data_IF_675079548393
#
_entry.id   IF_675079548393
#
_cell.length_a   1.000
_cell.length_b   1.000
_cell.length_c   1.000
_cell.angle_alpha   90.00
_cell.angle_beta   90.00
_cell.angle_gamma   90.00
#
_symmetry.space_group_name_H-M   'P 1'
#
loop_
_entity.id
_entity.type
_entity.pdbx_description
1 polymer ?
#
# COMPACT_ATOMS: atom_id res chain seq x y z
N UNK A 1 47.07 39.73 -42.31
CA UNK A 1 46.37 39.32 -40.77
C UNK A 1 46.36 38.10 -40.71
N UNK A 2 47.05 36.88 -40.87
CA UNK A 2 46.78 36.67 -39.39
C UNK A 2 45.90 35.03 -39.38
N UNK A 3 45.78 33.56 -39.33
CA UNK A 3 47.25 33.12 -38.81
C UNK A 3 46.45 31.70 -39.44
N UNK A 4 47.52 30.49 -39.54
CA UNK A 4 47.49 29.59 -40.55
C UNK A 4 47.52 28.53 -38.70
N UNK A 5 46.94 27.69 -39.19
CA UNK A 5 47.55 25.88 -38.84
C UNK A 5 46.36 25.28 -37.00
N UNK A 6 46.07 23.74 -38.25
CA UNK A 6 46.19 22.75 -37.13
C UNK A 6 45.32 22.29 -36.16
N UNK A 7 44.37 21.64 -36.00
CA UNK A 7 44.09 19.79 -35.86
C UNK A 7 44.57 19.60 -34.02
N UNK A 8 43.33 19.07 -34.12
CA UNK A 8 43.36 17.72 -33.08
C UNK A 8 41.90 17.05 -33.01
N UNK A 9 41.69 15.75 -33.43
CA UNK A 9 41.97 14.29 -33.18
C UNK A 9 40.94 14.15 -32.00
N UNK A 10 40.44 12.88 -32.93
CA UNK A 10 39.36 11.61 -32.64
C UNK A 10 39.21 11.27 -31.07
N UNK A 11 38.08 11.34 -30.41
CA UNK A 11 37.43 9.96 -30.00
C UNK A 11 36.04 9.88 -30.14
N UNK A 12 36.47 8.64 -30.57
CA UNK A 12 34.85 7.50 -30.84
C UNK A 12 34.27 7.23 -29.75
N UNK A 13 32.90 7.09 -29.79
CA UNK A 13 32.42 6.56 -29.09
C UNK A 13 30.59 5.79 -29.83
N UNK A 14 30.71 5.01 -29.89
CA UNK A 14 29.84 4.22 -30.74
C UNK A 14 28.03 4.65 -30.65
N UNK A 15 27.30 4.51 -31.15
CA UNK A 15 25.12 4.84 -31.31
C UNK A 15 25.04 3.67 -30.85
N UNK A 16 24.82 3.46 -29.05
CA UNK A 16 24.58 1.96 -28.87
C UNK A 16 23.75 2.53 -27.82
N UNK A 17 22.47 2.90 -28.41
CA UNK A 17 21.03 2.02 -27.69
C UNK A 17 19.97 2.21 -28.77
N UNK A 18 19.53 2.01 -29.87
CA UNK A 18 19.13 1.57 -31.38
C UNK A 18 19.04 0.56 -31.81
N UNK A 19 18.90 -0.43 -30.91
CA UNK A 19 18.55 -1.92 -31.12
C UNK A 19 18.16 -2.90 -29.73
N UNK A 20 17.25 -2.75 -29.53
CA UNK A 20 15.91 -3.68 -28.83
C UNK A 20 15.26 -3.52 -29.32
N UNK A 21 15.17 -4.55 -30.51
CA UNK A 21 14.13 -5.59 -31.12
C UNK A 21 12.90 -5.75 -30.50
N UNK A 22 11.85 -5.78 -31.14
CA UNK A 22 10.90 -6.06 -31.81
C UNK A 22 11.22 -7.78 -31.88
N UNK A 23 10.91 -8.82 -30.69
CA UNK A 23 10.72 -10.15 -30.50
C UNK A 23 11.26 -10.29 -29.05
N UNK A 24 9.95 -10.79 -28.48
CA UNK A 24 9.81 -11.81 -28.59
C UNK A 24 8.28 -12.62 -28.09
N UNK A 25 6.66 -12.32 -29.17
CA UNK A 25 5.95 -13.15 -29.21
C UNK A 25 5.92 -14.74 -28.46
N UNK A 26 6.18 -14.83 -27.53
CA UNK A 26 6.09 -16.43 -27.12
C UNK A 26 5.42 -16.72 -26.55
N UNK A 27 4.30 -17.41 -27.34
CA UNK A 27 2.43 -18.26 -26.62
C UNK A 27 3.17 -18.98 -26.32
N UNK A 28 3.65 -19.08 -25.15
CA UNK A 28 3.76 -20.61 -23.71
C UNK A 28 4.00 -20.15 -22.45
N UNK A 29 2.84 -20.07 -21.81
CA UNK A 29 2.35 -20.18 -20.51
C UNK A 29 3.40 -19.44 -19.30
N UNK A 30 3.26 -18.09 -19.83
CA UNK A 30 3.25 -16.53 -18.89
C UNK A 30 2.01 -17.11 -18.11
N UNK A 31 2.98 -17.71 -17.12
CA UNK A 31 2.64 -17.57 -15.64
C UNK A 31 1.77 -16.45 -15.29
N UNK A 32 0.70 -15.55 -14.75
CA UNK A 32 0.59 -14.78 -14.34
C UNK A 32 1.65 -14.06 -13.51
N UNK A 33 2.36 -13.90 -13.55
CA UNK A 33 3.38 -12.87 -12.61
C UNK A 33 2.82 -11.99 -12.11
N UNK A 34 1.91 -12.19 -10.76
CA UNK A 34 1.74 -10.70 -10.45
C UNK A 34 2.45 -10.25 -9.25
N UNK A 35 2.73 -9.31 -9.42
CA UNK A 35 3.45 -8.09 -8.76
C UNK A 35 3.38 -8.03 -7.34
N UNK A 36 4.74 -8.29 -6.51
CA UNK A 36 4.79 -8.11 -5.15
C UNK A 36 4.44 -7.29 -4.42
N UNK A 37 4.09 -6.21 -4.53
CA UNK A 37 4.26 -4.78 -4.15
C UNK A 37 3.46 -4.45 -5.32
N UNK A 38 2.41 -3.68 -5.04
CA UNK A 38 1.35 -2.67 -5.29
C UNK A 38 1.41 -1.29 -5.40
N UNK A 39 1.57 0.07 -6.09
CA UNK A 39 1.68 1.84 -5.36
C UNK A 39 0.19 1.96 -5.72
N UNK A 40 -0.34 2.81 -4.87
CA UNK A 40 -1.18 3.31 -4.84
C UNK A 40 -1.28 4.44 -4.48
N UNK A 41 -1.04 5.47 -5.45
CA UNK A 41 -0.78 7.04 -6.17
C UNK A 41 -2.54 7.86 -5.46
N UNK A 42 -2.83 8.04 -4.36
CA UNK A 42 -4.00 8.75 -4.41
C UNK A 42 -3.34 10.57 -4.46
N UNK A 43 -4.80 11.22 -4.87
CA UNK A 43 -4.14 12.75 -5.52
C UNK A 43 -5.16 13.60 -5.09
N UNK A 44 -4.86 14.94 -4.24
CA UNK A 44 -5.81 15.90 -4.10
C UNK A 44 -6.04 15.73 -2.54
N UNK A 45 -7.21 15.63 -1.86
CA UNK A 45 -7.28 15.12 -0.49
C UNK A 45 -7.96 13.88 -0.34
N UNK A 46 -7.61 13.48 0.81
CA UNK A 46 -8.53 12.48 1.53
C UNK A 46 -9.39 12.47 2.44
N UNK A 47 -10.47 12.64 2.03
CA UNK A 47 -11.60 13.56 3.11
C UNK A 47 -13.12 12.36 2.71
N UNK A 48 -13.90 12.75 3.73
CA UNK A 48 -15.20 12.51 3.90
C UNK A 48 -15.61 11.63 2.89
N UNK A 49 -15.79 13.05 1.60
CA UNK A 49 -16.30 12.60 0.40
C UNK A 49 -16.00 11.30 -0.95
N UNK A 50 -14.55 11.21 -0.48
CA UNK A 50 -14.26 10.10 -1.40
C UNK A 50 -12.77 8.89 -0.77
N UNK A 51 -13.01 8.90 0.77
CA UNK A 51 -12.48 8.19 1.91
C UNK A 51 -13.43 6.83 1.50
N UNK A 52 -14.55 6.55 1.46
CA UNK A 52 -15.04 5.23 0.22
C UNK A 52 -14.32 4.43 -0.46
N UNK A 53 -14.45 5.66 -1.39
CA UNK A 53 -13.78 5.36 -3.12
C UNK A 53 -12.68 4.86 -2.82
N UNK A 54 -11.58 5.52 -2.01
CA UNK A 54 -10.36 5.25 -1.69
C UNK A 54 -10.20 3.83 -0.98
N UNK A 55 -11.11 3.66 -0.12
CA UNK A 55 -10.90 2.07 0.38
C UNK A 55 -11.11 1.13 -0.25
N UNK A 56 -11.99 1.28 -0.80
CA UNK A 56 -12.92 0.35 -1.90
C UNK A 56 -11.88 -0.24 -3.25
N UNK A 57 -10.98 0.67 -3.31
CA UNK A 57 -9.77 0.78 -4.33
C UNK A 57 -8.61 0.59 -3.69
N UNK A 58 -8.24 0.70 -2.47
CA UNK A 58 -7.27 -0.38 -1.76
C UNK A 58 -7.52 -1.52 -1.39
N UNK A 59 -8.74 -1.97 -1.07
CA UNK A 59 -9.15 -3.49 -1.06
C UNK A 59 -8.56 -4.01 -2.07
N UNK A 60 -9.20 -3.71 -2.84
CA UNK A 60 -9.20 -4.25 -4.24
C UNK A 60 -7.62 -4.76 -4.59
N UNK A 61 -6.72 -3.48 -4.50
CA UNK A 61 -5.61 -3.69 -4.89
C UNK A 61 -4.50 -4.38 -3.75
N UNK A 62 -5.01 -4.40 -2.42
CA UNK A 62 -4.48 -5.73 -1.59
C UNK A 62 -4.51 -6.88 -2.01
N UNK A 63 -5.91 -7.46 -2.78
CA UNK A 63 -6.12 -8.94 -2.87
C UNK A 63 -5.52 -9.13 -4.18
N UNK A 64 -5.18 -7.73 -5.07
CA UNK A 64 -4.09 -8.17 -6.17
C UNK A 64 -2.52 -8.57 -6.19
N UNK A 65 -2.10 -7.95 -4.81
CA UNK A 65 -0.48 -7.89 -4.69
C UNK A 65 -0.26 -9.54 -3.97
N UNK A 66 0.87 -9.64 -4.23
CA UNK A 66 1.12 -11.02 -3.50
C UNK A 66 1.44 -10.83 -2.38
N UNK A 67 2.28 -9.75 -1.82
CA UNK A 67 3.58 -9.16 -1.21
C UNK A 67 2.20 -8.16 0.37
N UNK A 68 1.89 -6.76 -0.62
CA UNK A 68 1.38 -5.79 -0.08
C UNK A 68 1.26 -4.55 -0.70
N UNK A 69 1.26 -3.72 -0.32
CA UNK A 69 0.93 -2.22 -0.77
C UNK A 69 1.67 -1.17 -0.47
N UNK A 70 2.23 -0.42 -0.88
CA UNK A 70 2.76 0.83 -1.06
C UNK A 70 1.50 2.44 -1.03
N UNK A 71 1.39 2.91 -0.24
CA UNK A 71 0.74 4.14 -0.03
C UNK A 71 1.27 4.93 -0.77
N UNK A 72 1.40 5.99 -1.56
CA UNK A 72 2.31 7.03 -2.12
C UNK A 72 1.11 8.65 -1.56
N UNK A 73 1.77 9.58 -0.37
CA UNK A 73 0.70 10.62 -0.27
C UNK A 73 1.28 11.44 -0.78
N UNK A 74 2.91 11.16 -1.78
CA UNK A 74 3.53 12.52 -2.16
C UNK A 74 1.84 13.70 -2.71
N UNK A 75 0.99 13.53 -3.64
CA UNK A 75 0.22 14.30 -3.80
C UNK A 75 -0.76 14.24 -3.71
N UNK A 76 -1.14 14.15 -1.72
CA UNK A 76 -2.47 14.37 -1.13
C UNK A 76 -2.05 16.03 -0.23
N UNK A 77 -2.84 16.30 -0.11
CA UNK A 77 -2.46 17.86 -0.21
C UNK A 77 -2.93 18.38 1.24
N UNK A 78 -4.21 17.15 1.52
CA UNK A 78 -5.22 16.83 3.07
C UNK A 78 -5.30 15.86 3.38
N UNK A 79 -5.58 15.42 4.60
CA UNK A 79 -6.25 14.24 4.90
C UNK A 79 -6.72 14.62 6.31
N UNK A 80 -8.35 14.25 6.09
CA UNK A 80 -8.93 14.37 7.91
C UNK A 80 -9.03 13.15 8.13
N UNK A 81 -10.13 13.08 9.39
CA UNK A 81 -10.51 11.88 10.28
C UNK A 81 -10.76 10.65 8.99
N UNK A 82 -12.06 11.39 8.34
CA UNK A 82 -12.36 9.75 7.69
C UNK A 82 -11.21 9.27 6.34
N UNK A 83 -10.15 10.47 5.84
CA UNK A 83 -9.26 9.68 5.10
C UNK A 83 -8.09 8.66 6.16
N UNK A 84 -7.78 8.74 7.16
CA UNK A 84 -6.97 8.33 8.30
C UNK A 84 -7.68 7.14 8.28
N UNK A 85 -9.11 7.26 8.86
CA UNK A 85 -10.44 5.88 8.94
C UNK A 85 -9.93 5.04 8.19
N UNK A 86 -9.96 5.23 6.74
CA UNK A 86 -9.91 4.60 5.35
C UNK A 86 -8.58 4.00 5.45
N UNK A 87 -7.58 4.74 5.99
CA UNK A 87 -5.88 3.81 5.75
C UNK A 87 -5.40 2.82 6.57
N UNK A 88 -6.67 3.49 8.16
CA UNK A 88 -6.42 2.07 8.99
C UNK A 88 -7.21 0.99 8.46
N UNK A 89 -8.55 0.80 7.73
CA UNK A 89 -9.17 -0.02 7.57
C UNK A 89 -8.20 -0.86 5.99
N UNK A 90 -7.40 -0.25 5.56
CA UNK A 90 -6.24 -0.96 5.05
C UNK A 90 -5.51 -1.42 5.11
N UNK A 91 -5.12 -1.24 6.32
CA UNK A 91 -3.87 -1.99 7.80
C UNK A 91 -4.65 -2.83 8.28
N UNK A 92 -6.57 -2.82 8.51
CA UNK A 92 -6.78 -4.02 8.77
C UNK A 92 -6.65 -4.95 8.09
N UNK A 93 -7.23 -4.74 6.73
CA UNK A 93 -7.78 -5.23 5.74
C UNK A 93 -5.94 -6.16 5.26
N UNK A 94 -5.24 -5.88 4.96
CA UNK A 94 -3.73 -5.89 4.79
C UNK A 94 -3.35 -7.05 5.93
N UNK A 95 -3.37 -6.26 7.56
CA UNK A 95 -3.25 -8.16 8.32
C UNK A 95 -3.89 -8.96 8.23
N UNK A 96 -5.24 -8.87 8.08
CA UNK A 96 -6.11 -9.81 7.46
C UNK A 96 -5.87 -10.81 6.46
N UNK A 97 -5.03 -10.30 5.53
CA UNK A 97 -4.77 -10.82 4.37
C UNK A 97 -3.25 -11.46 4.45
N UNK A 98 -2.83 -11.47 5.81
CA UNK A 98 -1.17 -11.94 5.90
C UNK A 98 -0.22 -10.55 4.51
N UNK A 99 -0.60 -9.55 4.46
CA UNK A 99 0.38 -8.94 3.47
C UNK A 99 0.79 -7.47 4.39
N UNK A 100 1.69 -6.94 3.71
CA UNK A 100 2.08 -5.44 4.13
C UNK A 100 1.54 -4.33 3.55
N UNK A 101 1.52 -3.10 4.58
CA UNK A 101 0.63 -1.84 3.96
C UNK A 101 2.00 -0.78 4.56
N UNK A 102 2.73 -0.28 3.49
CA UNK A 102 3.78 0.76 3.95
C UNK A 102 3.14 2.08 2.78
N UNK A 103 3.58 3.21 4.04
CA UNK A 103 3.42 4.74 3.97
C UNK A 103 4.09 5.32 3.14
N UNK A 104 4.45 6.04 2.35
CA UNK A 104 5.41 6.65 1.66
C UNK A 104 4.86 8.16 1.78
N UNK A 105 5.91 9.19 1.69
CA UNK A 105 5.45 10.75 2.01
C UNK A 105 4.03 10.81 2.75
N UNK A 106 4.28 10.50 4.07
CA UNK A 106 2.94 10.30 5.18
C UNK A 106 3.86 11.77 6.19
N UNK A 107 3.25 13.14 6.18
CA UNK A 107 3.27 13.67 7.30
C UNK A 107 3.54 13.37 8.06
N UNK A 108 4.41 14.13 9.71
CA UNK A 108 4.12 13.27 10.59
C UNK A 108 3.36 14.11 11.80
N UNK A 109 1.87 15.00 10.93
CA UNK A 109 0.77 14.82 11.63
C UNK A 109 -0.11 13.67 11.35
N UNK A 110 -0.09 13.41 10.11
CA UNK A 110 -0.94 12.47 9.33
C UNK A 110 -0.25 11.08 10.02
N UNK A 111 0.61 10.95 10.01
CA UNK A 111 1.71 9.66 10.88
C UNK A 111 0.82 9.55 12.27
N UNK A 112 1.19 10.54 13.32
CA UNK A 112 0.42 10.50 14.51
C UNK A 112 -0.90 10.05 14.18
N UNK A 113 -1.94 10.79 13.83
CA UNK A 113 -3.15 10.56 13.91
C UNK A 113 -3.38 8.99 13.13
N UNK A 114 -2.67 8.71 12.23
CA UNK A 114 -3.09 7.11 11.55
C UNK A 114 -2.53 5.95 12.65
N UNK A 115 -1.31 6.52 13.73
CA UNK A 115 -1.18 5.86 14.82
C UNK A 115 -1.75 5.51 16.17
N UNK A 116 -2.25 6.74 16.79
CA UNK A 116 -3.12 6.73 17.21
C UNK A 116 -4.91 6.46 16.94
N UNK A 117 -5.42 6.21 15.84
CA UNK A 117 -6.90 5.43 15.71
C UNK A 117 -6.25 3.63 15.21
N UNK A 118 -4.88 3.81 15.13
CA UNK A 118 -5.15 2.29 14.60
C UNK A 118 -4.82 1.50 16.32
N UNK A 119 -4.25 1.91 17.17
CA UNK A 119 -3.86 1.71 18.25
C UNK A 119 -4.96 1.66 19.31
N UNK A 120 -6.13 2.69 19.00
CA UNK A 120 -7.68 2.78 19.10
C UNK A 120 -8.33 1.29 18.50
N UNK A 121 -8.41 1.27 17.71
CA UNK A 121 -9.06 0.01 16.99
C UNK A 121 -8.39 -0.98 17.53
N UNK A 122 -7.11 -1.48 17.42
CA UNK A 122 -7.04 -2.25 18.83
C UNK A 122 -7.18 -2.81 19.62
N UNK A 123 -7.18 -1.76 20.54
CA UNK A 123 -7.63 -1.60 22.26
C UNK A 123 -9.37 -1.90 22.31
N UNK A 124 -9.93 -1.91 20.99
CA UNK A 124 -11.60 -1.83 21.29
C UNK A 124 -11.58 -3.51 20.68
N UNK A 125 -10.64 -4.06 19.79
CA UNK A 125 -10.85 -5.16 19.22
C UNK A 125 -10.67 -6.35 20.19
N UNK A 126 -9.44 -5.69 21.10
CA UNK A 126 -8.75 -7.05 21.87
C UNK A 126 -9.98 -6.99 23.01
N UNK A 127 -10.13 -6.02 23.63
CA UNK A 127 -11.63 -5.59 24.55
C UNK A 127 -12.60 -6.62 24.27
N UNK A 128 -13.42 -6.21 22.94
CA UNK A 128 -14.66 -7.01 22.51
C UNK A 128 -14.23 -8.48 22.22
N UNK A 129 -13.21 -9.01 22.17
CA UNK A 129 -12.74 -10.32 22.38
C UNK A 129 -12.93 -11.24 23.42
N UNK A 130 -11.91 -10.18 24.41
CA UNK A 130 -12.15 -10.33 25.75
C UNK A 130 -13.09 -10.79 26.35
N UNK A 131 -14.30 -10.13 26.41
CA UNK A 131 -15.81 -10.54 26.10
C UNK A 131 -16.73 -10.99 26.08
N UNK A 132 -16.78 -11.20 24.85
CA UNK A 132 -16.85 -12.27 23.64
C UNK A 132 -16.85 -13.74 24.46
N UNK A 133 -15.58 -13.87 24.43
CA UNK A 133 -14.59 -15.10 24.87
C UNK A 133 -15.78 -15.84 26.55
N UNK A 134 -15.03 -14.60 27.45
CA UNK A 134 -15.40 -14.30 28.85
C UNK A 134 -17.03 -15.08 28.73
N UNK A 135 -18.06 -14.63 28.04
CA UNK A 135 -19.42 -14.62 28.10
C UNK A 135 -19.53 -16.00 27.56
N UNK A 136 -18.77 -16.30 26.10
CA UNK A 136 -19.34 -17.88 25.66
C UNK A 136 -18.49 -19.11 26.56
N UNK A 137 -17.68 -19.13 27.43
CA UNK A 137 -16.87 -19.89 28.34
C UNK A 137 -17.86 -19.62 29.64
N UNK A 138 -17.96 -18.61 29.86
CA UNK A 138 -18.95 -19.04 31.57
C UNK A 138 -20.67 -19.63 30.91
N UNK A 139 -21.25 -19.14 29.85
CA UNK A 139 -22.45 -19.75 29.31
C UNK A 139 -21.82 -21.33 29.22
N UNK A 140 -20.82 -21.70 28.88
CA UNK A 140 -20.69 -23.14 28.49
C UNK A 140 -19.95 -23.67 30.26
N UNK A 141 -19.52 -22.93 30.81
CA UNK A 141 -19.13 -23.57 32.17
C UNK A 141 -21.10 -24.10 33.11
N UNK A 142 -21.69 -22.76 32.91
CA UNK A 142 -22.98 -22.78 33.18
C UNK A 142 -23.62 -24.25 33.14
N UNK A 143 -23.74 -24.69 31.69
CA UNK A 143 -23.85 -25.82 31.07
C UNK A 143 -23.78 -27.41 31.95
N UNK A 144 -22.68 -27.24 32.50
CA UNK A 144 -21.91 -28.18 33.17
C UNK A 144 -22.47 -28.75 34.32
N UNK A 145 -22.45 -27.53 35.20
CA UNK A 145 -22.86 -27.01 36.44
C UNK A 145 -24.01 -27.42 36.98
N UNK A 146 -25.35 -27.68 36.35
CA UNK A 146 -26.99 -27.72 36.39
C UNK A 146 -27.31 -29.19 36.09
N UNK A 147 -26.15 -30.16 35.45
CA UNK A 147 -26.36 -31.25 35.37
C UNK A 147 -26.67 -32.91 36.10
#
# INVERSE_FOLDING_TARGET
MDMTIDAIDVRVVPPVALAYTKALTLPHLASAVRPRFLVLQPNGSLNQANSGDFQHGLESILEQATDGVIVDLLWVGSLDAYGIAALVAGIQRATALGKQMLFQALDAKSRLALETEWAQQQESSVGAWKHTFSSNLEAFLDNFTHG
#
